data_IF_199233860303
#
_entry.id   IF_199233860303
#
_cell.length_a   1.000
_cell.length_b   1.000
_cell.length_c   1.000
_cell.angle_alpha   90.00
_cell.angle_beta   90.00
_cell.angle_gamma   90.00
#
_symmetry.space_group_name_H-M   'P 1'
#
loop_
_entity.id
_entity.type
_entity.pdbx_description
1 polymer ?
#
# COMPACT_ATOMS: atom_id res chain seq x y z
N UNK A 1 7.23 13.10 8.91
CA UNK A 1 6.37 12.76 7.87
C UNK A 1 5.46 12.45 9.13
N UNK A 2 3.99 12.21 8.49
CA UNK A 2 3.38 11.89 9.02
C UNK A 2 3.00 9.81 8.46
N UNK A 3 2.38 8.94 9.63
CA UNK A 3 2.28 7.41 8.63
C UNK A 3 1.47 7.57 7.44
N UNK A 4 0.46 8.47 7.65
CA UNK A 4 -0.80 8.38 6.69
C UNK A 4 0.19 9.38 5.45
N UNK A 5 0.82 10.04 5.16
CA UNK A 5 1.80 10.32 3.97
C UNK A 5 2.61 9.45 4.10
N UNK A 6 3.41 8.78 4.64
CA UNK A 6 4.43 7.82 4.57
C UNK A 6 3.69 6.69 3.12
N UNK A 7 2.54 6.27 3.71
CA UNK A 7 1.68 4.74 3.50
C UNK A 7 1.28 5.57 1.62
N UNK A 8 0.52 6.94 1.74
CA UNK A 8 -0.04 7.42 0.65
C UNK A 8 0.66 7.63 -0.75
N UNK A 9 1.84 7.93 0.13
CA UNK A 9 3.24 8.16 -1.35
C UNK A 9 3.84 6.57 -1.67
N UNK A 10 4.39 5.62 -0.47
CA UNK A 10 4.56 4.84 -0.74
C UNK A 10 3.74 3.70 -1.98
N UNK A 11 2.55 3.80 -1.87
CA UNK A 11 1.52 3.25 -2.86
C UNK A 11 1.26 3.55 -3.89
N UNK A 12 1.53 4.85 -3.76
CA UNK A 12 1.16 5.90 -5.46
C UNK A 12 3.08 5.81 -5.76
N UNK A 13 3.96 5.57 -5.34
CA UNK A 13 5.63 4.98 -5.89
C UNK A 13 5.13 3.58 -6.34
N UNK A 14 4.62 2.57 -5.70
CA UNK A 14 4.53 1.33 -5.91
C UNK A 14 4.09 0.68 -6.98
N UNK A 15 1.98 1.79 -7.26
CA UNK A 15 1.64 1.29 -7.76
C UNK A 15 0.82 2.78 -8.37
N UNK A 16 1.01 3.30 -9.40
CA UNK A 16 0.54 4.88 -9.86
C UNK A 16 -1.06 4.58 -9.99
N UNK A 17 -1.16 3.81 -10.23
CA UNK A 17 -2.96 3.00 -10.88
C UNK A 17 -3.70 2.46 -9.43
N UNK A 18 -2.97 2.79 -8.41
CA UNK A 18 -3.70 2.53 -7.13
C UNK A 18 -3.93 3.72 -6.54
N UNK A 19 -4.98 3.78 -5.40
CA UNK A 19 -5.46 5.13 -4.57
C UNK A 19 -5.37 4.82 -3.51
N UNK A 20 -4.81 5.21 -2.24
CA UNK A 20 -5.29 5.28 -1.23
C UNK A 20 -6.47 6.00 -0.54
N UNK A 21 -7.57 5.58 -0.35
CA UNK A 21 -9.11 5.71 -0.01
C UNK A 21 -9.41 6.10 1.21
N UNK A 22 -8.70 4.87 2.37
CA UNK A 22 -8.75 5.19 3.52
C UNK A 22 -7.43 4.52 4.37
N UNK A 23 -7.36 5.10 5.24
CA UNK A 23 -6.30 4.52 6.35
C UNK A 23 -7.03 4.55 8.00
N UNK A 24 -6.75 3.61 8.59
CA UNK A 24 -7.72 3.65 9.89
C UNK A 24 -6.79 3.29 10.81
N UNK A 25 -6.21 3.50 11.64
CA UNK A 25 -5.47 3.41 13.01
C UNK A 25 -6.35 2.34 13.77
N UNK A 26 -6.26 0.82 14.12
CA UNK A 26 -6.57 0.15 15.27
C UNK A 26 -5.77 -1.13 15.75
N UNK A 27 -5.69 -1.17 16.78
CA UNK A 27 -5.22 -2.46 17.41
C UNK A 27 -3.61 -2.53 17.56
N UNK A 28 -3.03 -1.18 17.41
CA UNK A 28 -1.52 -1.30 16.71
C UNK A 28 -1.52 -1.88 15.45
N UNK A 29 -2.33 -1.80 14.72
CA UNK A 29 -2.12 -1.91 13.11
C UNK A 29 -2.63 -0.57 12.48
N UNK A 30 -2.62 0.11 11.23
CA UNK A 30 -2.49 0.96 9.99
C UNK A 30 -3.34 -0.45 9.08
N UNK A 31 -4.79 0.13 8.77
CA UNK A 31 -5.61 -0.51 7.98
C UNK A 31 -5.85 0.50 6.94
N UNK A 32 -5.29 -0.33 5.72
CA UNK A 32 -5.08 0.55 4.56
C UNK A 32 -6.46 0.25 3.11
N UNK A 33 -7.23 0.96 2.72
CA UNK A 33 -7.70 0.60 1.63
C UNK A 33 -7.33 1.23 0.56
N UNK A 34 -7.01 0.30 -0.61
CA UNK A 34 -6.71 1.08 -1.49
C UNK A 34 -7.80 0.70 -2.77
N UNK A 35 -8.02 1.87 -3.68
CA UNK A 35 -8.82 1.37 -4.39
C UNK A 35 -8.19 1.26 -5.98
N UNK A 36 -8.20 0.90 -6.93
CA UNK A 36 -7.68 0.83 -8.40
C UNK A 36 -8.41 0.59 -9.73
N UNK A 37 -8.12 0.51 -10.47
CA UNK A 37 -8.90 0.87 -11.85
C UNK A 37 -9.56 -0.47 -12.37
N UNK A 38 -10.26 -1.25 -11.77
CA UNK A 38 -11.31 -2.48 -11.27
C UNK A 38 -11.97 -2.26 -10.82
N UNK A 39 -12.27 -0.93 -9.89
CA UNK A 39 -13.62 -0.62 -9.24
C UNK A 39 -13.57 -1.41 -8.07
N UNK A 40 -12.71 -2.36 -7.41
CA UNK A 40 -12.62 -3.01 -6.33
C UNK A 40 -11.91 -2.26 -5.19
N UNK A 41 -11.65 -2.67 -3.56
CA UNK A 41 -11.25 -1.71 -2.82
C UNK A 41 -10.68 -3.43 -2.15
N UNK A 42 -9.64 -3.21 -1.96
CA UNK A 42 -8.68 -4.20 -1.43
C UNK A 42 -7.96 -3.24 0.31
N UNK A 43 -8.41 -4.09 1.23
CA UNK A 43 -8.08 -3.57 2.64
C UNK A 43 -6.79 -4.65 2.92
N UNK A 44 -5.45 -3.57 3.48
CA UNK A 44 -4.38 -4.73 3.88
C UNK A 44 -3.94 -3.64 5.62
N UNK A 45 -3.87 -4.63 6.04
CA UNK A 45 -3.55 -4.21 7.36
C UNK A 45 -1.22 -4.03 7.46
N UNK A 46 -0.85 -3.26 7.84
CA UNK A 46 0.23 -2.79 8.34
C UNK A 46 0.90 -2.44 9.76
N UNK A 47 1.75 -3.20 10.79
CA UNK A 47 1.77 -3.09 12.04
C UNK A 47 2.18 -1.44 11.70
N UNK A 48 1.89 -1.25 13.19
CA UNK A 48 2.52 0.34 13.14
C UNK A 48 3.39 0.44 13.31
N UNK A 49 4.69 -0.56 14.54
CA UNK A 49 5.47 -0.46 14.76
C UNK A 49 6.70 -1.05 13.28
N UNK A 50 6.13 -1.48 12.40
CA UNK A 50 7.01 -1.90 11.08
C UNK A 50 6.92 -0.48 10.17
N UNK A 51 5.46 0.25 10.35
CA UNK A 51 5.56 1.38 9.51
C UNK A 51 6.76 2.56 10.37
N UNK A 52 6.40 2.61 11.21
CA UNK A 52 7.43 3.73 12.01
C UNK A 52 8.82 3.07 11.82
N UNK A 53 9.20 1.76 11.82
CA UNK A 53 10.32 1.66 11.55
C UNK A 53 10.52 1.64 10.03
N UNK A 54 9.62 1.60 9.13
CA UNK A 54 10.14 1.64 7.63
C UNK A 54 10.11 3.57 7.27
N UNK A 55 10.00 4.34 8.25
CA UNK A 55 10.39 5.50 7.95
C UNK A 55 11.52 6.01 8.18
N UNK A 56 12.53 4.86 8.61
CA UNK A 56 13.79 5.03 9.22
C UNK A 56 14.93 3.83 9.03
N UNK A 57 14.20 2.99 7.93
CA UNK A 57 15.24 2.00 7.39
C UNK A 57 14.35 1.42 6.20
N UNK A 58 16.07 0.92 5.57
CA UNK A 58 15.10 0.23 3.73
C UNK A 58 14.58 -1.20 3.95
N UNK A 59 14.99 -2.00 5.10
CA UNK A 59 14.74 -3.19 5.19
C UNK A 59 12.95 -3.62 5.87
N UNK A 60 12.82 -2.35 6.32
CA UNK A 60 10.88 -2.19 7.27
C UNK A 60 10.32 -2.18 5.86
N UNK A 61 11.08 -0.67 5.53
CA UNK A 61 10.38 -0.15 4.02
C UNK A 61 10.20 -1.14 2.85
N UNK A 62 11.37 -1.81 2.51
CA UNK A 62 10.62 -2.99 1.84
C UNK A 62 9.51 -4.05 2.21
N UNK A 63 9.75 -4.95 2.98
CA UNK A 63 8.12 -5.02 3.86
C UNK A 63 6.78 -4.38 3.66
N UNK A 64 7.24 -3.23 4.13
CA UNK A 64 5.76 -2.61 4.25
C UNK A 64 5.46 -2.47 2.71
N UNK A 65 6.58 -1.75 2.03
CA UNK A 65 5.94 -2.12 0.20
C UNK A 65 5.48 -2.79 0.02
N UNK A 66 5.94 -4.39 0.21
CA UNK A 66 5.53 -5.48 -0.18
C UNK A 66 4.50 -6.17 0.21
N UNK A 67 4.13 -5.45 1.05
CA UNK A 67 2.46 -5.78 1.17
C UNK A 67 2.03 -4.81 0.98
N UNK A 68 2.22 -3.31 0.95
CA UNK A 68 1.15 -2.17 -0.09
C UNK A 68 1.00 -2.74 -1.50
N UNK A 69 2.38 -3.65 -2.25
CA UNK A 69 2.12 -3.63 -3.27
C UNK A 69 1.47 -4.84 -3.84
N UNK A 70 1.07 -5.75 -2.93
CA UNK A 70 0.20 -7.05 -2.96
C UNK A 70 -1.59 -6.69 -2.76
N UNK A 71 -1.74 -5.48 -2.43
CA UNK A 71 -2.53 -4.64 -2.25
C UNK A 71 -3.36 -3.94 -2.77
N UNK A 72 -2.27 -3.30 -3.89
CA UNK A 72 -2.77 -2.75 -5.16
C UNK A 72 -2.80 -3.41 -5.88
N UNK A 73 -2.00 -4.61 -5.87
CA UNK A 73 -1.98 -5.59 -7.35
C UNK A 73 -3.60 -6.21 -7.58
N UNK A 74 -3.94 -6.17 -5.76
CA UNK A 74 -5.44 -7.00 -6.33
C UNK A 74 -6.75 -6.23 -6.76
N UNK A 75 -6.11 -4.70 -6.99
CA UNK A 75 -7.03 -3.63 -7.06
C UNK A 75 -6.89 -3.19 -8.89
N UNK A 76 -5.92 -3.27 -9.38
CA UNK A 76 -4.74 -2.77 -10.12
C UNK A 76 -4.98 -4.69 -11.35
N UNK A 77 -6.17 -3.85 -12.12
CA UNK A 77 -6.00 -4.44 -13.80
C UNK A 77 -4.50 -5.26 -14.17
N UNK A 78 -4.37 -6.60 -14.35
CA UNK A 78 -3.51 -6.89 -15.13
C UNK A 78 -3.15 -6.19 -16.06
N UNK A 79 -1.86 -5.42 -16.61
CA UNK A 79 -1.51 -4.95 -18.04
C UNK A 79 -1.21 -6.11 -18.46
N UNK A 80 -2.53 -6.35 -19.53
CA UNK A 80 -1.95 -7.51 -20.62
C UNK A 80 -0.72 -7.01 -21.38
N UNK A 81 0.47 -7.91 -20.67
CA UNK A 81 1.84 -8.02 -21.40
C UNK A 81 1.22 -8.15 -23.27
N UNK A 82 1.44 -7.59 -23.65
CA UNK A 82 1.39 -7.61 -24.95
C UNK A 82 2.00 -8.46 -25.98
N UNK A 83 2.86 -9.77 -25.51
CA UNK A 83 3.21 -10.93 -26.17
C UNK A 83 2.15 -11.81 -26.34
N UNK A 84 1.49 -11.20 -27.79
CA UNK A 84 1.23 -12.23 -28.27
C UNK A 84 2.34 -13.23 -29.42
#
# INVERSE_FOLDING_TARGET
MNAETFIKNLVTEIEPNATVVGIEESQGAYHVSVAGTTGVIADCALPCEEVAAAEHGDDARRRVASVLKRCADDVVAPVPDGRA
#
